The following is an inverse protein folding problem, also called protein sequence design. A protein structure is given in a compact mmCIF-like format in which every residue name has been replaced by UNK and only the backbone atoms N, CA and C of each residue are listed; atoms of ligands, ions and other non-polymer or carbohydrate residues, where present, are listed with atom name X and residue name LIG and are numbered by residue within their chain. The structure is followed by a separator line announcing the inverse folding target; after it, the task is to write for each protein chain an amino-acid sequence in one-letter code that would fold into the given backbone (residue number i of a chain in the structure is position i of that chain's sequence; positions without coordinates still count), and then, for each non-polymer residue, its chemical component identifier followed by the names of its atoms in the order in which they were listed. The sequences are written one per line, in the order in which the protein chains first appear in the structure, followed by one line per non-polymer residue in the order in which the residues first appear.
data_IF_455875206662
#
_entry.id   IF_455875206662
#
_cell.length_a   1.000
_cell.length_b   1.000
_cell.length_c   1.000
_cell.angle_alpha   90.00
_cell.angle_beta   90.00
_cell.angle_gamma   90.00
#
_symmetry.space_group_name_H-M   'P 1'
#
loop_
_entity.id
_entity.type
_entity.pdbx_description
1 polymer ?
#
# COMPACT_ATOMS: atom_id res chain seq x y z
N UNK A 1 0.60 -15.77 1.89
CA UNK A 1 1.12 -15.72 2.90
C UNK A 1 0.24 -15.22 4.19
N UNK A 2 -0.10 -13.95 3.77
CA UNK A 2 -0.13 -12.84 5.00
C UNK A 2 -1.95 -12.63 4.94
N UNK A 3 -2.54 -13.43 4.62
CA UNK A 3 -4.24 -13.93 4.56
C UNK A 3 -4.38 -14.84 5.66
N UNK A 4 -3.31 -16.16 5.58
CA UNK A 4 -3.37 -17.27 6.52
C UNK A 4 -3.26 -16.57 8.25
N UNK A 5 -1.80 -16.14 8.01
CA UNK A 5 -1.29 -15.39 9.23
C UNK A 5 -2.75 -14.77 10.20
N UNK A 6 -3.30 -13.56 9.17
CA UNK A 6 -4.23 -12.78 9.51
C UNK A 6 -5.40 -13.66 10.26
N UNK A 7 -5.92 -14.32 9.28
CA UNK A 7 -7.19 -15.32 9.60
C UNK A 7 -6.79 -16.19 11.00
N UNK A 8 -5.91 -16.90 11.28
CA UNK A 8 -5.37 -17.19 12.62
C UNK A 8 -5.41 -16.29 13.52
N UNK A 9 -4.77 -15.24 13.63
CA UNK A 9 -4.61 -14.28 14.63
C UNK A 9 -5.59 -13.51 14.95
N UNK A 10 -6.87 -13.19 14.06
CA UNK A 10 -7.85 -12.44 14.65
C UNK A 10 -9.34 -13.34 13.73
N UNK A 11 -8.85 -14.85 14.55
CA UNK A 11 -9.75 -15.81 14.63
C UNK A 11 -11.04 -15.34 15.62
N UNK A 12 -10.70 -14.63 16.98
CA UNK A 12 -11.47 -14.23 17.82
C UNK A 12 -11.76 -12.83 18.08
N UNK A 13 -11.27 -12.67 17.10
CA UNK A 13 -11.67 -10.52 16.93
C UNK A 13 -12.45 -10.02 16.53
N UNK A 14 -13.29 -9.44 17.14
CA UNK A 14 -14.52 -8.80 16.30
C UNK A 14 -14.49 -8.14 15.02
N UNK A 15 -13.25 -7.41 14.86
CA UNK A 15 -12.72 -6.31 13.74
C UNK A 15 -12.27 -7.72 12.63
N UNK A 16 -13.22 -7.99 11.42
CA UNK A 16 -12.70 -8.89 10.10
C UNK A 16 -11.78 -7.84 9.28
N UNK A 17 -12.18 -6.69 8.87
CA UNK A 17 -12.14 -5.95 8.23
C UNK A 17 -10.76 -6.01 7.34
N UNK A 18 -9.60 -6.23 8.26
CA UNK A 18 -8.15 -6.92 8.16
C UNK A 18 -8.05 -7.53 7.34
N UNK A 19 -8.56 -8.97 7.42
CA UNK A 19 -9.18 -10.46 6.94
C UNK A 19 -9.77 -10.10 5.80
N UNK A 20 -11.01 -9.89 5.44
CA UNK A 20 -11.05 -9.73 4.77
C UNK A 20 -10.46 -8.63 3.29
N UNK A 21 -9.83 -7.69 3.52
CA UNK A 21 -8.81 -7.22 2.64
C UNK A 21 -7.29 -7.91 2.45
N UNK A 22 -6.53 -8.85 3.17
CA UNK A 22 -5.71 -9.92 3.15
C UNK A 22 -6.05 -10.75 1.91
N UNK A 23 -7.51 -10.80 2.34
CA UNK A 23 -8.35 -12.15 1.32
C UNK A 23 -8.27 -11.69 -0.12
N UNK A 24 -9.13 -10.68 -0.02
CA UNK A 24 -9.20 -9.71 -1.77
C UNK A 24 -7.38 -9.73 -2.38
N UNK A 25 -6.35 -9.28 -1.63
CA UNK A 25 -5.16 -8.82 -2.23
C UNK A 25 -5.23 -10.86 -2.29
N UNK A 26 -5.02 -11.85 -1.54
CA UNK A 26 -4.76 -12.85 -1.98
C UNK A 26 -5.62 -13.32 -3.10
N UNK A 27 -6.39 -13.50 -3.00
CA UNK A 27 -7.56 -13.99 -3.72
C UNK A 27 -6.67 -12.97 -5.47
N UNK A 28 -6.65 -11.81 -5.24
CA UNK A 28 -6.32 -10.94 -7.13
C UNK A 28 -4.80 -11.68 -7.41
N UNK A 29 -4.00 -11.91 -6.69
CA UNK A 29 -2.79 -12.38 -6.86
C UNK A 29 -2.81 -14.06 -7.78
N UNK A 30 -3.86 -14.67 -7.08
CA UNK A 30 -3.95 -15.94 -7.45
C UNK A 30 -5.06 -15.87 -8.12
N UNK A 31 -5.73 -15.19 -8.79
CA UNK A 31 -6.34 -14.82 -10.38
C UNK A 31 -5.53 -14.38 -11.39
N UNK A 32 -4.51 -13.53 -10.91
CA UNK A 32 -3.59 -13.30 -11.74
C UNK A 32 -2.51 -14.05 -11.88
N UNK A 33 -2.45 -15.01 -11.42
CA UNK A 33 -1.75 -16.38 -11.78
C UNK A 33 -2.08 -17.09 -12.82
N UNK A 34 -3.20 -17.38 -12.85
CA UNK A 34 -4.29 -18.22 -13.49
C UNK A 34 -4.33 -17.85 -14.98
N UNK A 35 -4.79 -16.64 -14.51
CA UNK A 35 -5.40 -16.12 -16.48
C UNK A 35 -4.23 -14.56 -16.96
N UNK A 36 -4.29 -14.74 -18.23
CA UNK A 36 -3.52 -13.51 -18.89
C UNK A 36 -4.42 -13.18 -19.87
N UNK A 37 -4.33 -11.89 -19.84
CA UNK A 37 -5.63 -11.36 -20.66
C UNK A 37 -4.50 -10.36 -21.76
N UNK A 38 -3.19 -10.20 -22.10
CA UNK A 38 -2.76 -9.92 -23.28
C UNK A 38 -1.33 -10.90 -23.07
N UNK A 39 -0.69 -10.34 -24.29
CA UNK A 39 0.72 -11.05 -24.73
C UNK A 39 1.89 -10.45 -23.65
N UNK A 40 1.18 -9.22 -23.38
CA UNK A 40 2.70 -8.96 -22.52
C UNK A 40 2.37 -8.69 -21.10
N UNK A 41 3.44 -9.87 -20.47
CA UNK A 41 3.20 -10.14 -18.77
C UNK A 41 3.33 -8.56 -17.96
N UNK A 42 4.04 -7.66 -18.10
CA UNK A 42 3.80 -6.60 -17.53
C UNK A 42 2.54 -5.99 -17.73
N UNK A 43 1.69 -5.41 -18.51
CA UNK A 43 0.94 -5.09 -18.86
C UNK A 43 -0.65 -5.64 -18.37
N UNK A 44 -0.50 -7.44 -18.25
CA UNK A 44 -1.38 -7.82 -17.28
C UNK A 44 -1.61 -7.79 -16.30
N UNK A 45 -0.18 -7.57 -15.63
CA UNK A 45 0.14 -7.33 -13.91
C UNK A 45 -0.38 -5.62 -14.00
N UNK A 46 0.39 -4.60 -14.58
CA UNK A 46 -1.14 -3.75 -14.96
C UNK A 46 -2.07 -3.51 -14.29
N UNK A 47 -2.86 -4.15 -15.53
CA UNK A 47 -4.72 -4.49 -15.48
C UNK A 47 -4.99 -5.18 -13.91
N UNK A 48 -4.58 -6.02 -13.82
CA UNK A 48 -4.66 -6.28 -11.97
C UNK A 48 -4.58 -5.75 -11.38
N UNK A 49 -3.50 -4.87 -11.00
CA UNK A 49 -3.04 -4.09 -9.99
C UNK A 49 -4.37 -2.80 -10.20
N UNK A 50 -4.95 -2.15 -10.85
CA UNK A 50 -6.06 -1.61 -11.30
C UNK A 50 -7.18 -2.10 -11.16
N UNK A 51 -7.68 -3.28 -11.58
CA UNK A 51 -9.01 -4.33 -11.14
C UNK A 51 -8.97 -4.03 -9.13
N UNK A 52 -7.61 -4.52 -8.67
CA UNK A 52 -7.55 -4.83 -7.10
C UNK A 52 -7.76 -3.23 -6.70
N UNK A 53 -7.53 -2.26 -7.04
CA UNK A 53 -7.41 -1.08 -6.55
C UNK A 53 -8.62 -0.98 -6.79
N UNK A 54 -9.69 -0.92 -8.05
CA UNK A 54 -10.68 -0.73 -7.49
C UNK A 54 -11.62 -1.49 -6.75
N UNK A 55 -11.65 -2.78 -6.55
CA UNK A 55 -12.58 -3.83 -5.75
C UNK A 55 -12.60 -3.15 -4.41
N UNK A 56 -10.56 -2.57 -4.09
CA UNK A 56 -10.58 -2.23 -2.93
C UNK A 56 -11.43 -1.06 -2.32
N UNK A 57 -11.44 0.15 -3.65
CA UNK A 57 -11.96 1.50 -3.29
C UNK A 57 -14.07 0.80 -3.19
N UNK A 58 -14.02 0.18 -3.98
CA UNK A 58 -15.37 -0.42 -3.99
C UNK A 58 -15.93 -0.56 -2.84
N UNK A 59 -15.06 -1.92 -1.96
CA UNK A 59 -15.00 -2.58 -0.48
C UNK A 59 -15.02 -1.63 0.36
N UNK A 60 -14.24 -0.43 0.52
CA UNK A 60 -14.06 0.57 1.21
C UNK A 60 -15.81 1.70 1.73
N UNK A 61 -15.61 1.89 0.66
CA UNK A 61 -17.10 2.42 0.14
C UNK A 61 -18.16 2.11 1.38
N UNK A 62 -18.14 0.91 1.02
CA UNK A 62 -19.29 -0.23 1.83
C UNK A 62 -19.04 -0.59 3.57
N UNK A 63 -17.74 -0.08 3.89
CA UNK A 63 -17.51 -0.44 5.24
C UNK A 63 -17.51 0.24 6.08
N UNK A 64 -17.07 1.88 5.58
CA UNK A 64 -17.72 3.06 6.26
C UNK A 64 -16.33 3.23 7.40
N UNK A 65 -15.00 2.43 7.99
CA UNK A 65 -14.48 2.44 8.78
C UNK A 65 -13.25 3.38 9.01
N UNK A 66 -13.39 4.55 9.87
CA UNK A 66 -12.22 5.31 9.91
C UNK A 66 -10.51 4.63 9.77
N UNK A 67 -10.14 4.96 8.72
CA UNK A 67 -8.77 4.99 8.34
C UNK A 67 -7.87 3.78 8.62
N UNK A 68 -7.73 3.19 8.32
CA UNK A 68 -7.20 1.70 8.25
C UNK A 68 -5.94 2.11 7.27
N UNK A 69 -4.82 2.23 8.30
CA UNK A 69 -2.85 2.54 7.90
C UNK A 69 -2.51 1.68 6.79
N UNK A 70 -2.87 0.47 6.95
CA UNK A 70 -2.75 -0.89 5.72
C UNK A 70 -3.74 -0.74 4.77
N UNK A 71 -4.58 -0.05 4.83
CA UNK A 71 -5.15 0.25 3.10
C UNK A 71 -4.37 1.45 2.48
N UNK A 72 -4.26 2.08 2.95
CA UNK A 72 -3.46 3.53 2.38
C UNK A 72 -2.00 2.38 2.14
N UNK A 73 -1.49 1.95 2.76
CA UNK A 73 -0.29 1.92 2.23
C UNK A 73 -0.45 0.80 1.06
N UNK A 74 -1.68 -0.29 1.09
CA UNK A 74 -1.72 -1.17 -0.02
C UNK A 74 -1.81 -0.18 -1.54
N UNK A 75 -3.28 0.42 -1.36
CA UNK A 75 -3.07 0.99 -2.36
C UNK A 75 -1.98 2.24 -3.00
N UNK A 76 -1.41 3.22 -2.03
CA UNK A 76 0.18 3.63 -2.43
C UNK A 76 0.91 2.40 -3.41
N UNK A 77 1.73 1.09 -2.59
CA UNK A 77 1.70 0.06 -2.83
C UNK A 77 1.66 -0.69 -4.60
N UNK A 78 -0.07 -0.77 -4.32
CA UNK A 78 -0.37 -1.05 -5.71
C UNK A 78 -0.28 -0.12 -6.90
N UNK A 79 -0.39 0.93 -6.83
CA UNK A 79 -0.33 2.53 -6.99
C UNK A 79 1.07 2.90 -7.66
N UNK A 80 2.52 2.24 -6.94
CA UNK A 80 3.17 2.33 -7.42
C UNK A 80 3.97 1.42 -8.03
N UNK A 81 3.02 -0.18 -8.39
CA UNK A 81 3.40 -1.22 -9.05
C UNK A 81 3.07 -1.24 -10.25
N UNK A 82 1.76 -0.46 -9.90
CA UNK A 82 1.12 -0.20 -11.47
C UNK A 82 1.70 0.99 -12.28
N UNK A 83 2.78 1.66 -12.02
CA UNK A 83 3.49 2.98 -12.39
C UNK A 83 5.04 1.91 -13.37
N UNK A 84 5.35 1.33 -12.61
CA UNK A 84 6.43 0.74 -12.58
C UNK A 84 6.18 -0.13 -13.91
N UNK A 85 5.30 -1.19 -13.67
CA UNK A 85 4.87 -1.83 -14.71
C UNK A 85 4.43 -1.21 -16.35
N UNK A 86 4.03 -0.27 -15.92
CA UNK A 86 3.54 0.72 -17.18
C UNK A 86 4.78 1.48 -17.85
N UNK A 87 5.78 1.58 -17.09
CA UNK A 87 6.66 2.57 -17.41
C UNK A 87 7.75 1.10 -18.11
N UNK A 88 7.61 -0.04 -17.63
CA UNK A 88 8.69 -1.09 -18.17
C UNK A 88 7.80 -1.65 -19.58
N UNK A 89 6.77 -1.77 -19.54
CA UNK A 89 6.00 -2.11 -20.28
C UNK A 89 6.30 -0.73 -21.68
N UNK A 90 5.72 0.27 -21.64
CA UNK A 90 6.13 1.39 -22.32
C UNK A 90 7.52 0.97 -23.20
N UNK A 91 8.83 1.08 -22.21
CA UNK A 91 10.43 0.98 -22.58
C UNK A 91 10.35 -0.47 -23.49
N UNK A 92 9.93 -1.06 -23.11
CA UNK A 92 10.39 -2.45 -23.69
C UNK A 92 9.18 -2.82 -24.65
N UNK A 93 7.94 -2.67 -25.30
CA UNK A 93 7.29 -2.58 -26.48
C UNK A 93 6.79 -1.70 -26.90
N UNK A 94 6.83 -0.57 -26.80
CA UNK A 94 6.97 0.48 -27.40
C UNK A 94 7.96 1.42 -27.91
N UNK A 95 8.82 1.80 -26.95
CA UNK A 95 10.49 1.59 -27.73
C UNK A 95 11.29 0.93 -27.94
N UNK A 96 11.22 -0.45 -28.13
CA UNK A 96 11.85 -1.42 -27.96
C UNK A 96 12.91 -1.54 -27.69
N UNK A 97 13.24 -0.97 -26.91
CA UNK A 97 14.37 -1.40 -25.63
C UNK A 97 14.89 -2.33 -24.96
N UNK A 98 15.19 -3.54 -25.46
CA UNK A 98 15.87 -4.35 -25.18
C UNK A 98 16.72 -4.70 -24.19
N UNK A 99 17.62 -3.46 -24.22
CA UNK A 99 18.62 -3.76 -23.43
C UNK A 99 18.58 -3.02 -21.88
N UNK A 100 19.37 -4.15 -20.97
CA UNK A 100 19.35 -3.88 -19.77
C UNK A 100 20.18 -2.61 -19.15
N UNK A 101 19.11 -1.97 -18.64
CA UNK A 101 19.43 -0.26 -18.22
C UNK A 101 18.48 -0.15 -16.72
N UNK A 102 19.11 1.04 -16.14
CA UNK A 102 19.20 1.63 -15.35
C UNK A 102 17.18 1.60 -14.34
N UNK A 103 16.17 1.67 -15.05
CA UNK A 103 14.89 1.31 -15.22
C UNK A 103 14.71 0.11 -14.99
N UNK A 104 14.85 -1.04 -15.52
CA UNK A 104 14.92 -2.68 -15.61
C UNK A 104 15.29 -2.83 -13.51
N UNK A 105 16.09 -2.41 -13.40
CA UNK A 105 16.76 -2.39 -12.06
C UNK A 105 16.23 -2.05 -10.99
N UNK A 106 15.37 -0.69 -11.58
CA UNK A 106 14.71 -0.23 -10.59
C UNK A 106 13.10 -0.89 -10.87
N UNK A 107 12.64 -1.17 -11.55
CA UNK A 107 11.73 -2.39 -11.91
C UNK A 107 11.43 -3.11 -10.84
N UNK A 108 12.63 -4.64 -11.44
CA UNK A 108 12.89 -5.79 -10.82
C UNK A 108 12.83 -5.45 -9.17
N UNK A 109 13.95 -4.43 -8.49
CA UNK A 109 13.81 -4.01 -7.18
C UNK A 109 12.77 -3.96 -6.31
N UNK A 110 12.09 -2.54 -7.56
CA UNK A 110 11.06 -1.77 -6.90
C UNK A 110 9.63 -2.13 -6.61
N UNK A 111 9.31 -3.22 -7.41
CA UNK A 111 8.45 -3.90 -7.75
C UNK A 111 8.36 -5.06 -5.67
N UNK A 112 9.24 -5.83 -5.95
CA UNK A 112 9.99 -7.26 -4.76
C UNK A 112 9.64 -6.37 -3.18
N UNK A 113 10.22 -4.61 -3.16
CA UNK A 113 10.11 -4.18 -2.60
C UNK A 113 9.30 -3.34 -1.84
N UNK A 114 8.19 -3.15 -2.64
CA UNK A 114 7.02 -2.51 -2.74
C UNK A 114 5.48 -3.70 -2.23
N UNK A 115 5.96 -4.55 -2.79
CA UNK A 115 5.31 -6.33 -2.43
C UNK A 115 5.61 -6.26 -1.28
N UNK A 116 6.95 -6.47 -0.62
CA UNK A 116 7.12 -6.72 0.80
C UNK A 116 6.68 -6.33 1.37
N UNK A 117 6.73 -4.12 1.65
CA UNK A 117 6.08 -3.69 2.15
C UNK A 117 4.26 -3.55 2.55
N UNK A 118 4.00 -3.83 1.65
CA UNK A 118 2.31 -4.41 1.67
C UNK A 118 2.20 -5.40 2.50
N UNK A 119 2.53 -7.05 2.16
CA UNK A 119 2.79 -7.83 3.28
C UNK A 119 3.03 -7.36 4.40
N UNK A 120 4.17 -6.62 4.42
CA UNK A 120 4.42 -6.14 6.07
C UNK A 120 3.62 -5.47 6.74
N UNK A 121 2.44 -4.37 6.07
CA UNK A 121 1.68 -3.18 6.22
C UNK A 121 0.60 -4.27 6.61
N UNK A 122 -0.34 -5.24 5.89
CA UNK A 122 -0.82 -6.50 6.07
C UNK A 122 -0.90 -7.24 7.57
N UNK A 123 0.45 -7.40 7.98
CA UNK A 123 0.68 -7.83 9.33
C UNK A 123 1.03 -7.04 10.21
N UNK A 124 2.03 -6.07 9.95
CA UNK A 124 2.34 -5.15 11.05
C UNK A 124 0.83 -4.18 10.93
N UNK A 125 -0.25 -4.10 12.14
CA UNK A 125 -1.34 -3.32 12.23
C UNK A 125 -1.12 -2.00 12.47
N UNK A 126 0.59 -1.59 12.63
CA UNK A 126 1.15 -0.37 13.74
C UNK A 126 1.70 0.04 12.16
N UNK A 127 1.43 1.20 12.62
CA UNK A 127 2.64 2.50 11.59
C UNK A 127 4.15 2.26 11.36
N UNK A 128 4.26 1.40 10.83
CA UNK A 128 5.79 1.25 10.35
C UNK A 128 6.68 2.32 10.18
N UNK A 129 6.36 3.10 9.41
CA UNK A 129 6.81 4.62 9.31
C UNK A 129 6.62 5.88 9.75
N UNK A 130 6.03 5.59 10.99
CA UNK A 130 5.88 6.81 12.28
C UNK A 130 5.47 7.86 11.64
N UNK A 131 4.51 7.54 10.38
CA UNK A 131 3.58 9.55 9.74
C UNK A 131 3.06 9.95 10.87
N UNK A 132 2.20 9.29 11.78
CA UNK A 132 2.00 9.88 12.89
C UNK A 132 2.65 10.90 13.89
N UNK A 133 4.19 11.05 13.59
CA UNK A 133 4.61 11.92 14.78
C UNK A 133 4.71 12.55 13.42
N UNK A 134 5.41 12.79 12.24
CA UNK A 134 5.46 13.86 11.13
C UNK A 134 4.71 14.82 11.43
N UNK A 135 3.58 14.29 11.03
CA UNK A 135 2.02 15.01 11.39
C UNK A 135 1.71 15.70 12.43
N UNK A 136 2.06 15.09 13.61
CA UNK A 136 2.13 15.77 15.25
C UNK A 136 3.44 16.41 15.75
N UNK A 137 4.42 16.75 14.92
CA UNK A 137 5.54 17.70 15.54
C UNK A 137 5.78 18.77 14.74
N UNK A 138 5.40 19.95 15.23
CA UNK A 138 5.18 20.00 16.84
C UNK A 138 3.83 21.74 16.64
N UNK A 139 2.65 21.51 17.50
CA UNK A 139 1.97 22.63 18.00
C UNK A 139 2.18 22.75 19.29
N UNK A 140 3.35 22.19 19.76
CA UNK A 140 3.89 22.53 21.36
C UNK A 140 4.75 23.55 21.15
N UNK A 141 4.87 24.67 20.63
CA UNK A 141 5.61 25.91 21.34
C UNK A 141 4.87 26.99 21.95
N UNK A 142 3.78 27.10 22.15
CA UNK A 142 2.69 28.37 22.14
C UNK A 142 2.21 28.43 24.10
N UNK A 143 2.64 27.27 25.02
CA UNK A 143 1.87 27.50 25.94
C UNK A 143 3.29 27.44 27.31
N UNK A 144 4.33 28.64 27.46
CA UNK A 144 5.02 28.56 28.66
C UNK A 144 5.38 30.11 27.76
N UNK A 145 5.07 30.84 29.32
CA UNK A 145 5.34 32.16 29.84
C UNK A 145 4.32 33.20 29.68
N UNK A 146 2.84 33.09 29.79
CA UNK A 146 2.20 34.02 30.99
C UNK A 146 2.11 34.19 32.19
N UNK A 147 2.98 33.92 32.34
CA UNK A 147 2.68 34.18 33.80
C UNK A 147 4.20 34.71 34.83
N UNK A 148 4.62 35.91 34.04
CA UNK A 148 5.40 36.87 35.49
C UNK A 148 4.84 38.63 35.12
N UNK A 149 4.08 38.80 35.79
CA UNK A 149 4.10 40.30 35.83
C UNK A 149 4.06 40.16 37.63
N UNK A 150 5.33 40.88 38.02
CA UNK A 150 5.62 41.45 39.23
C UNK A 150 5.38 43.05 39.62
N UNK A 151 4.08 43.51 40.05
CA UNK A 151 3.68 44.88 40.09
C UNK A 151 2.99 44.82 41.38
N UNK A 152 4.47 45.07 42.45
CA UNK A 152 4.57 45.44 43.36
C UNK A 152 3.69 46.98 44.29
N UNK A 153 4.30 47.12 45.44
CA UNK A 153 3.04 47.93 46.21
C UNK A 153 1.51 47.72 46.97
#
# INVERSE_FOLDING_TARGET
MAFLFKLVSRLNNPDKSIVQLSFIMAFSYMLSGAFSFSYSTYLNWFIYDLITIFFIALWFLVIKKQRFLALVYILLGLGLNSLLMITTHYDIYVRHNNEHWFLWTVYSYGVNIIDFLMIMALTTEKDFFFFRKVVNAPRSGYSHNIDKQPLDN
#
